data_IF_961049524431
#
_entry.id   IF_961049524431
#
_cell.length_a   1.000
_cell.length_b   1.000
_cell.length_c   1.000
_cell.angle_alpha   90.00
_cell.angle_beta   90.00
_cell.angle_gamma   90.00
#
_symmetry.space_group_name_H-M   'P 1'
#
loop_
_entity.id
_entity.type
_entity.pdbx_description
1 polymer ?
#
# COMPACT_ATOMS: atom_id res chain seq x y z
N UNK A 1 10.72 14.93 30.80
CA UNK A 1 9.95 14.37 31.70
C UNK A 1 9.46 13.22 31.27
N UNK A 2 8.86 12.38 31.85
CA UNK A 2 7.80 11.22 31.62
C UNK A 2 6.53 11.92 31.65
N UNK A 3 5.85 12.41 30.51
CA UNK A 3 4.11 12.88 30.75
C UNK A 3 3.24 11.28 30.32
N UNK A 4 3.53 9.91 29.88
CA UNK A 4 2.65 9.19 30.01
C UNK A 4 3.74 8.06 29.96
N UNK A 5 2.53 6.85 30.57
CA UNK A 5 3.71 5.51 30.30
C UNK A 5 2.41 4.60 30.25
N UNK A 6 2.26 3.59 29.23
CA UNK A 6 1.33 2.55 28.89
C UNK A 6 1.86 1.29 28.18
N UNK A 7 1.52 0.45 28.75
CA UNK A 7 1.32 -1.44 28.11
C UNK A 7 0.75 -1.54 27.06
N UNK A 8 1.11 -1.50 25.36
CA UNK A 8 -0.02 -1.50 24.74
C UNK A 8 0.54 -2.95 23.96
N UNK A 9 -0.22 -3.80 24.15
CA UNK A 9 0.33 -5.40 23.71
C UNK A 9 1.83 -5.30 23.99
N UNK A 10 2.49 -5.99 23.09
CA UNK A 10 4.28 -6.51 23.63
C UNK A 10 5.09 -5.41 23.98
N UNK A 11 4.51 -3.90 23.90
CA UNK A 11 5.23 -2.73 24.06
C UNK A 11 5.07 -2.04 25.29
N UNK A 12 6.05 -1.55 26.36
CA UNK A 12 5.94 -0.56 27.28
C UNK A 12 6.51 0.65 26.33
N UNK A 13 5.31 1.73 26.58
CA UNK A 13 5.32 2.80 25.50
C UNK A 13 5.46 4.04 26.67
N UNK A 14 6.37 5.04 26.37
CA UNK A 14 6.50 6.36 27.35
C UNK A 14 6.64 7.03 26.18
N UNK A 15 5.84 8.49 26.55
CA UNK A 15 5.77 9.62 25.98
C UNK A 15 6.90 10.92 26.93
N UNK A 16 7.53 11.16 26.38
CA UNK A 16 8.76 11.89 27.17
C UNK A 16 8.54 13.37 26.24
N UNK A 17 8.16 14.48 27.23
CA UNK A 17 8.56 15.83 26.52
C UNK A 17 9.94 16.21 27.52
N UNK A 18 10.59 17.20 26.68
CA UNK A 18 11.88 17.37 27.28
C UNK A 18 12.05 19.23 27.17
N UNK A 19 11.98 20.13 28.07
CA UNK A 19 12.55 21.21 27.88
C UNK A 19 14.35 21.42 27.57
N UNK A 20 14.92 20.31 28.42
CA UNK A 20 16.41 20.43 28.39
C UNK A 20 16.78 19.25 27.32
N UNK A 21 17.26 18.94 26.60
CA UNK A 21 18.19 18.28 25.89
C UNK A 21 18.71 17.57 26.99
N UNK A 22 20.04 17.76 27.60
CA UNK A 22 20.67 17.10 29.03
C UNK A 22 19.81 15.92 29.66
N UNK A 23 18.62 15.77 29.78
CA UNK A 23 17.32 15.26 30.69
C UNK A 23 17.03 13.81 29.61
N UNK A 24 16.57 14.31 28.40
CA UNK A 24 16.56 13.24 27.78
C UNK A 24 17.54 12.60 27.60
N UNK A 25 18.79 12.83 27.11
CA UNK A 25 20.04 12.70 26.88
C UNK A 25 20.30 11.47 27.84
N UNK A 26 20.16 11.71 29.19
CA UNK A 26 20.39 11.71 30.63
C UNK A 26 19.56 10.11 30.46
N UNK A 27 18.16 10.47 30.19
CA UNK A 27 16.93 9.13 30.27
C UNK A 27 17.69 8.17 29.29
N UNK A 28 17.73 8.70 28.02
CA UNK A 28 18.05 7.52 26.85
C UNK A 28 18.87 6.80 27.11
N UNK A 29 20.79 7.29 27.96
CA UNK A 29 21.79 6.56 28.28
C UNK A 29 21.33 6.07 29.30
N UNK A 30 20.53 6.07 31.07
CA UNK A 30 20.78 4.98 31.88
C UNK A 30 19.31 4.30 31.79
N UNK A 31 18.42 4.53 30.39
CA UNK A 31 18.34 3.48 30.09
C UNK A 31 19.01 2.17 28.99
N UNK A 32 20.06 1.94 28.82
CA UNK A 32 20.93 1.76 28.00
C UNK A 32 20.95 1.67 26.47
N UNK A 33 19.81 3.20 26.16
CA UNK A 33 20.09 3.62 24.73
C UNK A 33 21.73 3.99 24.38
N UNK A 34 22.20 3.42 23.17
CA UNK A 34 23.80 4.02 22.67
C UNK A 34 23.14 5.16 22.18
N UNK A 35 23.46 6.46 22.20
CA UNK A 35 23.10 7.32 21.53
C UNK A 35 24.83 8.34 21.12
N UNK A 36 25.23 8.47 19.68
CA UNK A 36 26.41 9.03 19.29
C UNK A 36 25.90 10.19 19.30
N UNK A 37 27.46 11.01 19.60
CA UNK A 37 27.89 12.32 20.09
C UNK A 37 26.95 13.41 18.60
N UNK A 38 26.76 12.91 17.13
CA UNK A 38 26.29 13.47 16.30
C UNK A 38 24.95 13.69 16.47
N UNK A 39 24.58 12.91 17.34
CA UNK A 39 22.80 12.42 17.60
C UNK A 39 22.42 13.72 18.43
N UNK A 40 23.24 14.34 19.77
CA UNK A 40 22.46 15.25 20.64
C UNK A 40 22.37 16.33 19.87
N UNK A 41 23.12 16.66 18.57
CA UNK A 41 22.54 18.16 18.23
C UNK A 41 21.36 18.03 17.58
N UNK A 42 20.60 16.94 16.16
CA UNK A 42 19.81 16.55 16.22
C UNK A 42 18.38 16.12 17.01
N UNK A 43 18.80 15.39 18.19
CA UNK A 43 17.82 15.60 19.52
C UNK A 43 17.39 17.30 19.55
N UNK A 44 18.75 18.23 19.99
CA UNK A 44 18.43 19.40 20.13
C UNK A 44 17.65 20.19 19.30
N UNK A 45 17.83 20.16 18.19
CA UNK A 45 16.77 20.59 17.19
C UNK A 45 15.08 20.22 17.15
N UNK A 46 15.29 18.81 17.42
CA UNK A 46 13.74 18.65 17.90
C UNK A 46 13.11 19.09 18.94
N UNK A 47 14.00 19.19 20.18
CA UNK A 47 13.55 19.59 21.39
C UNK A 47 12.86 21.38 20.96
N UNK A 48 14.12 22.07 20.44
CA UNK A 48 13.63 23.37 19.97
C UNK A 48 12.61 23.37 19.71
N UNK A 49 12.06 22.35 18.52
CA UNK A 49 10.84 22.21 17.61
C UNK A 49 9.57 21.56 18.41
N UNK A 50 9.67 21.36 19.59
CA UNK A 50 8.60 21.32 20.60
C UNK A 50 7.97 19.80 20.41
N UNK A 51 8.77 18.90 20.02
CA UNK A 51 8.76 17.63 19.71
C UNK A 51 8.56 17.20 20.87
N UNK A 52 7.37 16.11 20.75
CA UNK A 52 7.11 14.89 21.98
C UNK A 52 8.14 13.72 21.35
N UNK A 53 8.59 13.14 22.21
CA UNK A 53 9.52 11.62 22.12
C UNK A 53 8.41 10.53 22.58
N UNK A 54 8.43 9.35 21.53
CA UNK A 54 7.55 8.63 22.08
C UNK A 54 8.81 7.42 21.89
N UNK A 55 9.04 6.72 23.29
CA UNK A 55 9.50 5.47 23.57
C UNK A 55 8.91 4.11 23.49
N UNK A 56 9.34 3.21 22.24
CA UNK A 56 8.19 2.14 22.45
C UNK A 56 9.45 0.86 22.65
N UNK A 57 9.61 0.48 23.98
CA UNK A 57 10.39 -1.08 24.82
C UNK A 57 9.51 -1.92 23.96
N UNK A 58 10.16 -2.94 24.05
CA UNK A 58 9.59 -4.14 23.43
C UNK A 58 10.06 -5.01 25.00
N UNK A 59 8.83 -5.41 25.02
CA UNK A 59 8.72 -6.44 26.64
C UNK A 59 8.96 -8.08 25.49
N UNK A 60 9.62 -8.39 25.85
CA UNK A 60 10.40 -9.79 24.91
C UNK A 60 9.03 -11.24 26.30
N UNK A 61 8.92 -11.01 27.18
CA UNK A 61 8.29 -11.60 27.94
C UNK A 61 7.04 -11.92 28.06
N UNK A 62 6.21 -10.85 27.01
CA UNK A 62 4.73 -10.77 26.75
C UNK A 62 4.24 -10.73 25.39
N UNK A 63 5.65 -10.26 24.40
CA UNK A 63 6.20 -10.96 23.18
C UNK A 63 5.91 -12.55 23.57
N UNK A 64 6.49 -13.11 23.99
CA UNK A 64 6.82 -14.58 23.76
C UNK A 64 5.26 -15.02 24.63
N UNK A 65 4.68 -14.68 25.20
CA UNK A 65 3.40 -15.42 25.73
C UNK A 65 2.32 -15.32 24.59
N UNK A 66 2.77 -13.96 23.64
CA UNK A 66 1.86 -13.58 22.71
C UNK A 66 1.50 -14.69 21.59
N UNK A 67 3.02 -15.33 21.45
CA UNK A 67 3.57 -15.90 20.12
C UNK A 67 2.86 -17.35 20.85
N UNK A 68 3.08 -17.96 22.08
CA UNK A 68 2.94 -18.83 22.55
C UNK A 68 0.96 -19.02 22.44
N UNK A 69 0.43 -17.64 22.97
CA UNK A 69 -0.77 -17.89 22.56
C UNK A 69 -1.51 -17.86 21.32
N UNK A 70 -0.38 -17.86 19.99
CA UNK A 70 -0.92 -17.99 18.47
C UNK A 70 -0.42 -16.64 17.91
N UNK A 71 -0.10 -15.39 18.46
CA UNK A 71 -0.14 -14.63 17.73
C UNK A 71 1.36 -14.76 16.95
N UNK A 72 1.30 -14.14 15.53
CA UNK A 72 2.70 -14.06 15.26
C UNK A 72 3.80 -13.95 15.65
N UNK A 73 4.98 -14.68 15.25
CA UNK A 73 6.50 -14.50 15.32
C UNK A 73 6.93 -13.04 16.09
N UNK A 74 6.12 -11.90 14.84
CA UNK A 74 6.83 -10.72 14.15
C UNK A 74 5.62 -9.60 15.24
N UNK A 75 6.93 -8.60 15.91
CA UNK A 75 6.20 -8.05 16.19
C UNK A 75 4.69 -7.20 15.32
N UNK A 76 3.52 -7.00 16.36
CA UNK A 76 2.48 -5.99 16.35
C UNK A 76 2.88 -4.79 15.68
N UNK A 77 2.89 -4.13 14.03
CA UNK A 77 2.73 -2.95 14.13
C UNK A 77 2.16 -1.81 14.80
N UNK A 78 2.56 -0.59 15.44
CA UNK A 78 2.25 0.23 16.36
C UNK A 78 1.34 1.41 15.15
N UNK A 79 0.04 1.34 15.48
CA UNK A 79 -0.94 2.35 15.32
C UNK A 79 -0.86 3.57 15.73
N UNK A 80 -0.08 4.70 15.66
CA UNK A 80 -0.31 6.37 15.94
C UNK A 80 -1.27 7.15 15.34
N UNK A 81 -2.46 7.71 15.78
CA UNK A 81 -2.98 9.11 14.99
C UNK A 81 -2.25 10.37 15.88
N UNK A 82 -2.39 11.37 15.03
CA UNK A 82 -1.92 12.52 15.38
C UNK A 82 -3.05 13.27 14.68
N UNK A 83 -3.47 14.75 14.88
CA UNK A 83 -4.08 15.81 14.76
C UNK A 83 -2.77 17.19 14.51
N UNK A 84 -1.89 16.77 13.91
CA UNK A 84 -0.56 18.08 13.25
C UNK A 84 -1.51 18.29 11.86
N UNK A 85 -1.27 19.20 11.64
CA UNK A 85 -1.48 19.50 10.38
C UNK A 85 0.08 19.05 9.54
N UNK A 86 0.65 18.99 10.21
CA UNK A 86 2.45 18.91 9.71
C UNK A 86 2.52 17.55 9.78
N UNK A 87 2.17 16.55 8.42
CA UNK A 87 2.70 15.46 8.65
C UNK A 87 4.51 15.12 7.90
N UNK A 88 5.13 14.75 8.83
CA UNK A 88 6.61 14.39 8.60
C UNK A 88 6.97 13.26 9.33
N UNK A 89 8.07 12.53 8.78
CA UNK A 89 8.82 11.26 9.27
C UNK A 89 9.80 12.01 9.71
N UNK A 90 10.01 11.41 11.19
CA UNK A 90 11.89 12.44 11.66
C UNK A 90 12.63 11.21 11.33
N UNK A 91 13.50 11.24 9.98
CA UNK A 91 14.56 9.97 9.93
C UNK A 91 16.19 10.76 10.12
N UNK A 92 16.21 11.53 10.35
CA UNK A 92 17.66 11.83 10.65
C UNK A 92 18.25 11.52 12.00
N UNK A 93 17.36 11.10 12.73
CA UNK A 93 18.39 10.43 14.57
C UNK A 93 18.51 8.89 14.03
N UNK A 94 17.24 8.34 13.05
CA UNK A 94 17.68 6.96 12.55
C UNK A 94 19.31 6.85 11.97
N UNK A 95 19.15 7.76 10.62
CA UNK A 95 20.28 7.82 10.25
C UNK A 95 22.32 8.00 10.63
N UNK A 96 21.62 8.77 11.76
CA UNK A 96 22.95 9.20 12.69
C UNK A 96 23.56 7.64 13.25
N UNK A 97 22.73 6.74 13.60
CA UNK A 97 23.38 5.09 14.25
C UNK A 97 23.31 4.18 13.18
N UNK A 98 22.64 5.00 11.64
CA UNK A 98 22.83 3.40 10.49
C UNK A 98 24.55 3.52 10.22
N UNK A 99 24.45 2.47 9.54
CA UNK A 99 25.91 2.22 8.99
C UNK A 99 26.03 2.47 7.22
N UNK A 100 24.92 2.81 6.82
CA UNK A 100 25.09 2.76 5.49
C UNK A 100 23.45 3.30 4.85
N UNK A 101 23.45 2.84 3.48
CA UNK A 101 21.82 2.90 2.79
C UNK A 101 20.47 2.19 4.01
N UNK A 102 19.33 2.80 4.31
CA UNK A 102 18.19 2.32 4.54
C UNK A 102 17.47 2.57 3.79
N UNK A 103 16.34 1.34 4.10
CA UNK A 103 15.31 1.19 2.93
C UNK A 103 13.94 1.64 3.80
N UNK A 104 13.06 2.36 3.53
CA UNK A 104 11.74 2.85 3.95
C UNK A 104 10.69 2.66 2.81
N UNK A 105 9.60 1.76 3.05
CA UNK A 105 8.09 1.90 2.57
C UNK A 105 7.03 2.85 3.46
N UNK A 106 6.63 3.51 2.88
CA UNK A 106 5.69 4.19 3.10
C UNK A 106 4.33 4.14 2.50
N UNK A 107 3.21 3.39 3.33
CA UNK A 107 1.87 3.41 2.54
C UNK A 107 0.92 4.37 3.09
N UNK A 108 0.54 5.51 2.22
CA UNK A 108 -0.26 6.44 2.71
C UNK A 108 -1.95 5.89 2.14
N UNK A 109 -2.81 6.03 3.13
CA UNK A 109 -4.36 5.93 2.76
C UNK A 109 -4.75 7.41 2.77
N UNK A 110 -5.63 7.71 2.05
CA UNK A 110 -6.28 9.25 2.30
C UNK A 110 -7.52 9.22 1.18
N UNK A 111 -8.32 10.39 1.94
CA UNK A 111 -9.54 10.62 1.09
C UNK A 111 -9.49 11.13 -0.15
N UNK A 112 -8.40 11.84 -0.26
CA UNK A 112 -7.75 12.92 -0.99
C UNK A 112 -7.67 12.85 -2.33
N UNK A 113 -5.92 12.23 -2.11
CA UNK A 113 -5.57 11.79 -3.51
C UNK A 113 -4.05 10.99 -3.15
N UNK A 114 -2.86 11.61 -3.88
CA UNK A 114 -2.04 10.93 -3.72
C UNK A 114 -0.62 11.80 -2.41
N UNK A 115 -0.14 11.05 -1.71
CA UNK A 115 0.81 11.77 -0.64
C UNK A 115 2.47 12.09 -1.74
N UNK A 116 3.01 13.07 -1.85
CA UNK A 116 3.88 13.39 -2.42
C UNK A 116 4.96 13.77 -1.44
N UNK A 117 6.16 13.99 -1.62
CA UNK A 117 7.27 14.61 -1.01
C UNK A 117 6.79 16.43 -0.91
N UNK A 118 7.04 16.92 0.08
CA UNK A 118 6.96 18.08 0.00
C UNK A 118 8.15 18.86 -0.15
N UNK A 119 9.17 18.12 0.31
CA UNK A 119 10.48 19.02 0.00
C UNK A 119 11.70 17.92 -0.33
N UNK A 120 11.32 16.61 -0.87
CA UNK A 120 12.03 15.65 -1.73
C UNK A 120 11.34 15.48 -2.90
N UNK A 121 11.70 15.15 -4.17
CA UNK A 121 11.11 15.07 -5.27
C UNK A 121 10.57 13.44 -5.09
N UNK A 122 9.30 13.27 -5.45
CA UNK A 122 8.26 12.05 -5.70
C UNK A 122 8.51 11.86 -7.04
N UNK A 123 9.29 10.87 -7.59
CA UNK A 123 9.69 10.36 -8.89
C UNK A 123 9.23 8.74 -9.37
N UNK A 124 8.87 8.64 -9.84
CA UNK A 124 7.98 7.21 -10.84
C UNK A 124 8.95 6.15 -11.21
N UNK A 125 8.64 4.63 -10.57
CA UNK A 125 9.82 3.68 -11.20
C UNK A 125 9.36 3.89 -12.43
N UNK A 126 10.70 2.90 -12.78
CA UNK A 126 10.06 2.20 -14.52
C UNK A 126 9.16 1.58 -14.25
N UNK A 127 8.33 1.38 -15.34
CA UNK A 127 6.81 0.81 -15.86
C UNK A 127 6.81 0.85 -16.87
N UNK A 128 5.78 -0.45 -17.49
CA UNK A 128 5.38 -0.38 -18.65
C UNK A 128 6.44 -0.77 -19.33
N UNK A 129 7.13 -1.90 -18.99
CA UNK A 129 8.39 -2.30 -19.44
C UNK A 129 8.22 -4.35 -19.77
N UNK A 130 8.29 -4.86 -20.90
CA UNK A 130 8.11 -6.14 -21.62
C UNK A 130 9.78 -6.75 -21.01
N UNK A 131 9.58 -7.36 -20.06
CA UNK A 131 10.80 -8.28 -20.10
C UNK A 131 10.47 -9.57 -20.17
N UNK A 132 11.74 -10.63 -20.03
CA UNK A 132 11.45 -11.87 -20.47
C UNK A 132 10.96 -12.99 -19.20
N UNK A 133 10.56 -13.73 -19.50
CA UNK A 133 9.87 -14.80 -18.78
C UNK A 133 10.55 -15.18 -17.44
N UNK A 134 11.51 -15.44 -17.48
CA UNK A 134 12.64 -16.01 -16.33
C UNK A 134 12.10 -14.83 -15.43
N UNK A 135 12.41 -13.38 -15.65
CA UNK A 135 12.42 -13.10 -14.15
C UNK A 135 11.31 -12.69 -13.71
N UNK A 136 10.39 -13.73 -13.50
CA UNK A 136 8.87 -13.96 -12.78
C UNK A 136 9.49 -14.41 -11.42
N UNK A 137 10.63 -15.95 -11.74
CA UNK A 137 11.23 -16.75 -11.11
C UNK A 137 12.20 -16.08 -9.97
N UNK A 138 12.70 -14.94 -10.72
CA UNK A 138 13.89 -14.08 -10.32
C UNK A 138 13.11 -12.74 -9.94
N UNK A 139 12.28 -12.17 -9.48
CA UNK A 139 11.74 -11.43 -9.24
C UNK A 139 12.15 -10.52 -8.13
N UNK A 140 12.87 -10.85 -6.88
CA UNK A 140 13.28 -10.57 -5.91
C UNK A 140 14.34 -9.68 -5.97
N UNK A 141 15.42 -10.70 -6.70
CA UNK A 141 16.73 -9.84 -7.42
C UNK A 141 16.62 -8.67 -8.47
N UNK A 142 15.75 -9.17 -9.34
CA UNK A 142 15.43 -7.94 -10.69
C UNK A 142 14.68 -7.00 -9.90
N UNK A 143 14.22 -6.68 -8.84
CA UNK A 143 13.50 -5.57 -8.61
C UNK A 143 14.57 -4.83 -7.54
N UNK A 144 15.33 -5.71 -6.83
CA UNK A 144 16.55 -4.68 -5.88
C UNK A 144 17.30 -4.59 -6.98
N UNK A 145 17.79 -5.14 -8.31
CA UNK A 145 18.85 -4.45 -9.24
C UNK A 145 18.70 -3.36 -10.00
N UNK A 146 16.93 -3.32 -10.09
CA UNK A 146 16.08 -2.49 -11.09
C UNK A 146 16.14 -1.25 -10.36
N UNK A 147 15.56 -1.46 -9.13
CA UNK A 147 15.85 -0.39 -8.05
C UNK A 147 17.08 0.70 -7.71
N UNK A 148 18.25 -0.08 -7.43
CA UNK A 148 19.55 -0.03 -7.26
C UNK A 148 19.94 1.12 -8.54
N UNK A 149 19.32 0.70 -9.86
CA UNK A 149 20.16 0.95 -10.70
C UNK A 149 19.18 2.53 -10.93
N UNK A 150 17.79 2.40 -10.82
CA UNK A 150 17.36 3.73 -10.73
C UNK A 150 17.73 4.76 -9.62
N UNK A 151 18.20 4.05 -8.49
CA UNK A 151 18.58 5.33 -7.66
C UNK A 151 19.71 5.89 -7.89
N UNK A 152 20.97 4.84 -8.75
CA UNK A 152 22.08 5.24 -9.49
C UNK A 152 21.36 6.46 -10.25
N UNK A 153 20.82 6.33 -10.93
CA UNK A 153 20.92 7.04 -12.39
C UNK A 153 19.77 8.15 -12.02
N UNK A 154 19.41 8.70 -10.89
CA UNK A 154 18.62 9.49 -10.44
C UNK A 154 19.65 10.66 -9.50
N UNK A 155 19.70 12.11 -9.89
CA UNK A 155 20.78 12.66 -9.82
C UNK A 155 20.97 13.47 -8.57
N UNK A 156 19.17 12.98 -8.21
CA UNK A 156 18.71 13.87 -7.04
C UNK A 156 18.17 12.98 -5.82
N UNK A 157 17.86 13.54 -4.39
CA UNK A 157 17.28 12.45 -3.40
C UNK A 157 16.13 12.24 -3.72
N UNK A 158 15.55 11.54 -3.65
CA UNK A 158 13.57 11.38 -4.37
C UNK A 158 13.32 9.85 -3.35
N UNK A 159 12.24 10.57 -3.25
CA UNK A 159 10.61 8.85 -2.89
C UNK A 159 10.13 8.89 -4.22
N UNK A 160 10.74 7.13 -4.38
CA UNK A 160 10.19 6.32 -5.12
C UNK A 160 8.18 5.86 -5.42
N UNK A 161 7.66 6.39 -5.97
CA UNK A 161 6.38 6.32 -6.25
C UNK A 161 6.12 4.97 -7.10
N UNK A 162 6.04 3.52 -6.34
CA UNK A 162 5.75 2.47 -7.01
C UNK A 162 4.01 2.55 -7.02
N UNK A 163 3.16 2.54 -6.39
CA UNK A 163 1.79 2.31 -6.91
C UNK A 163 0.95 3.72 -5.84
N UNK A 164 0.04 4.14 -6.54
CA UNK A 164 -0.93 5.51 -6.41
C UNK A 164 -2.24 4.53 -7.10
N UNK A 165 -2.82 4.32 -6.16
CA UNK A 165 -4.56 4.04 -6.79
C UNK A 165 -5.54 4.44 -5.81
N UNK A 166 -6.93 4.46 -6.80
CA UNK A 166 -8.07 5.01 -6.17
C UNK A 166 -8.80 4.07 -5.74
N UNK A 167 -9.11 3.38 -4.50
CA UNK A 167 -9.40 1.77 -3.85
C UNK A 167 -11.17 1.65 -4.22
N UNK A 168 -11.99 2.98 -4.63
CA UNK A 168 -13.34 2.85 -4.73
C UNK A 168 -13.36 2.13 -6.19
N UNK A 169 -12.49 2.47 -6.67
CA UNK A 169 -12.80 0.87 -8.22
C UNK A 169 -11.49 0.08 -8.41
N UNK A 170 -11.81 -1.03 -9.25
CA UNK A 170 -10.66 -1.95 -9.30
C UNK A 170 -10.94 -2.06 -10.71
N UNK A 171 -9.77 -1.78 -11.90
CA UNK A 171 -10.17 -2.11 -13.04
C UNK A 171 -8.60 -1.05 -14.02
N UNK A 172 -8.18 -2.41 -14.37
CA UNK A 172 -8.00 -3.77 -14.58
C UNK A 172 -7.02 -4.42 -13.32
N UNK A 173 -7.66 -5.34 -12.62
CA UNK A 173 -6.79 -5.29 -11.38
C UNK A 173 -6.71 -7.40 -11.39
N UNK A 174 -5.45 -7.19 -10.65
CA UNK A 174 -4.95 -8.72 -10.53
C UNK A 174 -5.27 -9.23 -9.21
N UNK A 175 -5.84 -8.58 -8.71
CA UNK A 175 -6.27 -9.38 -7.10
C UNK A 175 -7.88 -8.50 -6.79
N UNK A 176 -8.83 -8.51 -5.68
CA UNK A 176 -9.76 -8.20 -5.21
C UNK A 176 -9.60 -6.74 -4.66
N UNK A 177 -10.32 -5.66 -4.32
CA UNK A 177 -10.20 -4.84 -3.51
C UNK A 177 -9.87 -5.22 -2.06
N UNK A 178 -8.84 -4.80 -0.89
CA UNK A 178 -9.38 -4.69 -0.01
C UNK A 178 -10.97 -4.56 0.57
N UNK A 179 -11.16 -5.13 1.92
CA UNK A 179 -12.50 -5.24 2.52
C UNK A 179 -12.26 -3.67 3.44
N UNK A 180 -13.78 -3.04 3.93
CA UNK A 180 -13.55 -2.09 4.29
C UNK A 180 -12.96 -2.59 6.21
N UNK A 181 -13.34 -3.77 6.59
CA UNK A 181 -12.74 -4.43 7.84
C UNK A 181 -11.41 -4.48 7.66
N UNK A 182 -10.52 -5.02 6.01
CA UNK A 182 -9.25 -4.76 6.14
C UNK A 182 -8.35 -3.50 6.61
N UNK A 183 -9.22 -2.02 5.50
CA UNK A 183 -8.87 -1.02 5.72
C UNK A 183 -8.70 -0.44 6.98
N UNK A 184 -9.95 -0.97 8.19
CA UNK A 184 -9.70 0.05 9.32
C UNK A 184 -8.88 -0.74 10.22
N UNK A 185 -8.53 -2.20 9.64
CA UNK A 185 -7.12 -2.10 10.76
C UNK A 185 -6.04 -1.72 10.22
N UNK A 186 -5.86 -1.17 9.05
CA UNK A 186 -5.38 -0.50 8.87
C UNK A 186 -5.05 0.85 9.00
N UNK A 187 -5.62 1.18 9.66
CA UNK A 187 -6.00 2.57 10.51
C UNK A 187 -6.82 3.58 9.80
N UNK A 188 -7.57 3.00 8.49
CA UNK A 188 -9.11 3.56 8.14
C UNK A 188 -10.10 3.98 8.63
N UNK A 189 -10.12 4.57 9.56
CA UNK A 189 -11.40 4.58 10.85
C UNK A 189 -12.18 5.11 10.65
N UNK A 190 -12.17 5.88 9.23
CA UNK A 190 -13.23 6.67 8.44
C UNK A 190 -14.30 5.53 8.24
N UNK A 191 -14.15 4.99 7.55
CA UNK A 191 -14.66 3.91 6.74
C UNK A 191 -15.74 3.75 8.20
N UNK A 192 -17.18 3.42 7.59
CA UNK A 192 -17.87 2.77 8.55
C UNK A 192 -18.31 1.67 7.85
N UNK A 193 -18.53 0.25 8.73
CA UNK A 193 -19.03 -0.81 8.01
C UNK A 193 -20.17 -0.52 8.34
N UNK A 194 -21.22 -0.59 7.08
CA UNK A 194 -22.81 -0.77 7.39
C UNK A 194 -23.20 -2.28 7.60
N UNK A 195 -23.86 -2.03 8.85
CA UNK A 195 -24.73 -3.21 9.38
C UNK A 195 -25.48 -3.23 8.34
N UNK A 196 -25.84 -4.21 7.64
CA UNK A 196 -26.72 -5.25 6.77
C UNK A 196 -27.92 -4.68 7.01
N UNK A 197 -28.64 -4.07 6.31
CA UNK A 197 -29.97 -3.55 6.22
C UNK A 197 -30.87 -4.99 7.01
N UNK A 198 -31.19 -5.22 8.18
CA UNK A 198 -32.59 -5.69 8.72
C UNK A 198 -32.68 -7.05 8.65
N UNK A 199 -31.99 -7.81 9.52
CA UNK A 199 -32.87 -8.88 10.00
C UNK A 199 -34.22 -8.68 11.27
N UNK A 200 -34.56 -7.21 11.13
CA UNK A 200 -35.40 -5.98 11.61
C UNK A 200 -36.83 -7.28 11.61
N UNK A 201 -37.46 -8.04 12.14
CA UNK A 201 -38.84 -8.16 12.66
C UNK A 201 -39.86 -6.84 12.51
N UNK A 202 -40.64 -6.47 11.01
CA UNK A 202 -41.12 -5.65 11.00
C UNK A 202 -42.36 -5.16 11.86
N UNK A 203 -42.05 -4.75 12.66
CA UNK A 203 -43.53 -3.75 13.16
C UNK A 203 -44.17 -2.08 12.64
N UNK A 204 -45.13 -3.49 11.66
CA UNK A 204 -46.38 -2.75 10.92
C UNK A 204 -46.63 -0.87 11.12
N UNK A 205 -46.24 -0.28 10.49
CA UNK A 205 -46.98 1.16 10.62
C UNK A 205 -47.94 1.32 9.58
N UNK A 206 -49.02 1.76 10.23
CA UNK A 206 -50.58 1.94 9.44
C UNK A 206 -50.33 2.77 8.21
N UNK A 207 -50.71 2.54 7.06
CA UNK A 207 -50.92 3.70 5.69
C UNK A 207 -52.34 3.80 6.43
N UNK A 208 -52.59 5.37 6.23
CA UNK A 208 -53.90 6.03 5.69
C UNK A 208 -54.73 5.89 4.60
N UNK A 209 -55.56 5.27 4.88
CA UNK A 209 -56.85 4.15 3.88
C UNK A 209 -57.56 5.19 3.42
N UNK A 210 -57.87 5.96 2.02
CA UNK A 210 -58.76 6.61 1.11
C UNK A 210 -60.21 6.81 1.37
N UNK A 211 -60.96 7.22 1.56
CA UNK A 211 -62.47 7.02 1.98
C UNK A 211 -62.98 7.06 0.26
N UNK A 212 -63.90 6.41 0.11
CA UNK A 212 -64.38 6.65 -1.40
C UNK A 212 -65.89 7.73 -1.34
N UNK A 213 -65.48 7.98 -2.88
CA UNK A 213 -66.86 9.23 -2.90
C UNK A 213 -67.89 8.50 -3.71
N UNK A 214 -69.43 8.84 -3.21
CA UNK A 214 -70.43 7.67 -3.98
C UNK A 214 -71.40 8.26 -5.35
N UNK A 215 -70.90 7.84 -6.31
CA UNK A 215 -72.07 8.40 -7.30
C UNK A 215 -72.89 6.58 -7.46
N UNK A 216 -74.04 7.10 -7.67
CA UNK A 216 -74.80 5.77 -7.90
C UNK A 216 -75.14 5.25 -9.20
N UNK A 217 -75.46 3.84 -9.08
CA UNK A 217 -75.97 2.86 -10.12
C UNK A 217 -75.44 2.06 -10.27
N UNK A 218 -75.95 0.64 -10.05
CA UNK A 218 -76.14 -0.71 -10.37
C UNK A 218 -74.38 -1.61 -10.37
N UNK A 219 -75.06 -2.46 -9.44
CA UNK A 219 -73.75 -3.78 -9.35
C UNK A 219 -73.69 -4.80 -10.05
N UNK A 220 -72.83 -5.21 -11.19
CA UNK A 220 -72.59 -6.75 -11.31
C UNK A 220 -71.31 -6.88 -10.89
N UNK A 221 -71.62 -8.06 -10.28
CA UNK A 221 -69.87 -8.70 -9.97
C UNK A 221 -69.49 -9.40 -11.24
N UNK A 222 -68.04 -8.78 -11.52
CA UNK A 222 -67.38 -9.09 -12.62
C UNK A 222 -66.40 -9.60 -11.12
N UNK A 223 -65.59 -10.68 -10.91
CA UNK A 223 -64.69 -11.30 -10.42
C UNK A 223 -63.80 -11.51 -11.47
N UNK A 224 -62.81 -10.62 -11.31
CA UNK A 224 -61.70 -10.21 -11.72
C UNK A 224 -60.48 -11.12 -11.16
N UNK A 225 -59.37 -12.10 -11.43
CA UNK A 225 -58.60 -12.17 -10.12
C UNK A 225 -57.41 -11.36 -10.17
N UNK A 226 -56.77 -10.49 -9.20
CA UNK A 226 -56.06 -9.67 -8.94
C UNK A 226 -54.83 -10.29 -9.41
N UNK A 227 -53.66 -8.99 -10.19
CA UNK A 227 -52.41 -9.86 -10.63
C UNK A 227 -51.57 -9.79 -9.29
N UNK A 228 -50.93 -10.86 -8.80
CA UNK A 228 -50.08 -11.18 -8.14
C UNK A 228 -49.27 -9.94 -8.45
N UNK A 229 -47.87 -9.72 -7.30
CA UNK A 229 -47.35 -8.74 -7.70
C UNK A 229 -45.91 -9.51 -7.89
N UNK A 230 -45.50 -8.80 -8.97
CA UNK A 230 -44.37 -9.51 -9.31
C UNK A 230 -43.18 -9.15 -8.33
N UNK A 231 -42.50 -10.13 -8.31
CA UNK A 231 -41.25 -9.63 -7.23
C UNK A 231 -40.27 -9.28 -7.82
N UNK A 232 -40.16 -7.82 -7.13
CA UNK A 232 -38.81 -6.88 -7.23
C UNK A 232 -37.47 -7.34 -7.46
N UNK A 233 -36.87 -6.76 -8.59
CA UNK A 233 -35.59 -7.08 -9.21
C UNK A 233 -34.46 -6.95 -7.75
N UNK A 234 -34.49 -7.97 -7.42
CA UNK A 234 -33.33 -7.46 -6.39
C UNK A 234 -32.04 -7.30 -7.11
N UNK A 235 -31.60 -6.10 -6.66
CA UNK A 235 -30.81 -5.68 -7.17
C UNK A 235 -29.56 -5.78 -6.30
N UNK A 236 -28.00 -6.80 -6.82
CA UNK A 236 -27.16 -6.72 -6.10
C UNK A 236 -26.44 -5.33 -5.33
N UNK A 237 -26.30 -5.46 -3.98
CA UNK A 237 -25.78 -4.58 -3.47
C UNK A 237 -24.91 -3.71 -4.18
N UNK A 238 -25.05 -2.51 -4.74
CA UNK A 238 -23.69 -1.78 -5.42
C UNK A 238 -22.53 -1.87 -4.80
N UNK A 239 -21.29 -2.36 -4.98
CA UNK A 239 -19.91 -2.08 -4.38
C UNK A 239 -19.93 -0.55 -3.71
N UNK A 240 -19.50 -0.72 -2.71
CA UNK A 240 -19.59 0.69 -1.57
C UNK A 240 -18.27 1.68 -2.22
N UNK A 241 -18.49 2.49 -2.30
CA UNK A 241 -17.52 3.81 -2.82
C UNK A 241 -16.41 3.65 -1.70
N UNK A 242 -15.55 2.89 -2.26
CA UNK A 242 -14.17 2.85 -0.93
C UNK A 242 -14.10 4.43 -0.93
N UNK A 243 -13.67 5.53 -0.33
CA UNK A 243 -13.63 6.76 -0.17
C UNK A 243 -12.08 6.61 0.52
N UNK A 244 -11.27 6.01 -0.33
CA UNK A 244 -9.74 5.80 0.11
C UNK A 244 -8.73 5.67 -1.18
N UNK A 245 -8.12 6.31 -1.15
CA UNK A 245 -6.91 6.53 -1.66
C UNK A 245 -5.23 5.88 -1.67
N UNK A 246 -4.68 4.86 -2.06
CA UNK A 246 -3.27 4.41 -1.62
C UNK A 246 -2.39 5.17 -2.47
N UNK A 247 -1.27 5.47 -1.96
CA UNK A 247 -0.09 5.66 -2.26
C UNK A 247 1.47 4.76 -1.26
N UNK A 248 1.80 4.09 -2.26
CA UNK A 248 3.32 3.51 -1.74
C UNK A 248 4.37 4.21 -2.45
N UNK A 249 5.81 4.65 -1.34
CA UNK A 249 6.57 5.40 -1.53
C UNK A 249 8.05 4.11 -0.97
N UNK A 250 8.67 4.40 -1.52
CA UNK A 250 9.85 2.87 -1.21
C UNK A 250 11.46 4.22 -1.70
N UNK A 251 12.02 4.25 -0.42
CA UNK A 251 13.36 5.51 -0.40
C UNK A 251 14.25 4.65 -0.08
N UNK A 252 15.12 5.17 -0.43
CA UNK A 252 16.88 4.39 0.18
C UNK A 252 17.82 5.85 0.58
N UNK A 253 17.57 5.62 1.68
CA UNK A 253 17.93 7.09 2.49
C UNK A 253 19.15 6.93 3.45
N UNK A 254 20.35 7.67 3.62
CA UNK A 254 20.99 7.83 4.81
C UNK A 254 21.47 9.42 4.75
N UNK A 255 22.33 9.40 5.90
CA UNK A 255 22.69 10.88 6.31
C UNK A 255 23.31 12.10 5.15
N UNK A 256 23.38 11.64 4.15
CA UNK A 256 24.18 12.38 2.91
C UNK A 256 23.22 13.02 2.38
N UNK A 257 22.11 12.00 1.32
CA UNK A 257 21.01 11.64 0.85
C UNK A 257 20.08 12.64 1.33
N UNK A 258 19.53 12.17 2.59
CA UNK A 258 18.51 13.16 3.12
C UNK A 258 18.77 13.69 4.56
N UNK A 259 19.77 14.56 4.10
CA UNK A 259 19.92 15.57 5.59
C UNK A 259 19.03 15.90 6.27
N UNK A 260 17.63 16.09 6.17
CA UNK A 260 16.68 16.62 6.36
C UNK A 260 15.29 15.71 6.85
N UNK A 261 14.14 16.02 7.34
CA UNK A 261 13.34 15.19 7.77
C UNK A 261 12.20 14.72 6.49
N UNK A 262 11.41 14.14 6.50
CA UNK A 262 10.60 13.66 5.25
C UNK A 262 9.58 14.54 5.61
N UNK A 263 8.93 15.75 5.01
CA UNK A 263 7.69 16.03 4.78
C UNK A 263 6.99 15.99 3.94
N UNK A 264 5.55 15.55 3.92
CA UNK A 264 4.85 15.17 2.94
C UNK A 264 3.49 16.44 2.55
N UNK A 265 2.82 16.00 1.73
CA UNK A 265 1.72 17.29 0.98
C UNK A 265 0.93 15.90 0.62
N UNK A 266 -0.62 16.19 1.18
CA UNK A 266 -1.48 15.06 0.43
C UNK A 266 -2.21 15.99 -0.92
N UNK A 267 -2.36 15.61 -1.95
CA UNK A 267 -2.28 16.39 -3.38
C UNK A 267 -4.31 16.31 -3.62
N UNK A 268 -4.46 16.97 -4.54
CA UNK A 268 -5.59 16.16 -5.34
C UNK A 268 -5.40 15.41 -6.76
N UNK A 269 -4.48 15.08 -6.56
CA UNK A 269 -3.91 14.22 -7.66
C UNK A 269 -4.18 12.74 -7.60
N UNK A 270 -5.33 12.45 -8.48
CA UNK A 270 -5.90 11.00 -8.28
C UNK A 270 -5.52 10.05 -9.23
N UNK A 271 -4.75 10.23 -10.27
CA UNK A 271 -3.94 9.89 -11.28
C UNK A 271 -3.30 8.25 -10.66
N UNK A 272 -3.86 7.00 -11.26
CA UNK A 272 -3.22 5.66 -11.24
C UNK A 272 -2.03 5.74 -11.88
N UNK A 273 -0.97 4.83 -10.89
CA UNK A 273 0.44 4.52 -10.93
C UNK A 273 0.58 3.24 -10.76
N UNK A 274 1.19 2.70 -11.22
CA UNK A 274 1.81 1.07 -10.93
C UNK A 274 2.84 0.81 -11.82
N UNK A 275 4.00 0.36 -11.05
CA UNK A 275 4.70 -0.24 -11.62
C UNK A 275 4.91 -1.34 -11.80
N UNK A 276 4.28 -1.82 -13.09
CA UNK A 276 4.19 -3.05 -13.89
C UNK A 276 5.11 -3.42 -14.51
N UNK A 277 5.93 -4.80 -14.69
CA UNK A 277 6.56 -5.51 -15.57
C UNK A 277 6.06 -6.66 -16.58
N UNK A 278 5.82 -6.41 -17.30
CA UNK A 278 4.84 -7.37 -18.41
C UNK A 278 5.83 -8.47 -19.04
N UNK A 279 4.71 -9.51 -18.40
CA UNK A 279 5.94 -11.07 -19.43
C UNK A 279 4.89 -11.88 -20.33
N UNK A 280 5.61 -11.97 -21.62
CA UNK A 280 4.47 -12.03 -22.50
C UNK A 280 5.16 -13.57 -23.16
N UNK A 281 4.03 -14.68 -23.05
CA UNK A 281 4.16 -16.08 -22.87
C UNK A 281 4.62 -16.24 -24.19
N UNK A 282 5.77 -17.30 -24.69
CA UNK A 282 5.71 -17.19 -26.07
C UNK A 282 4.74 -18.66 -26.33
N UNK A 283 4.32 -18.98 -27.10
CA UNK A 283 3.16 -20.40 -27.51
C UNK A 283 4.37 -21.42 -28.05
N UNK A 284 4.49 -22.45 -27.01
CA UNK A 284 5.81 -22.92 -26.90
C UNK A 284 5.07 -24.75 -27.33
N UNK A 285 3.40 -25.04 -27.64
CA UNK A 285 3.21 -26.00 -28.79
C UNK A 285 3.85 -25.64 -30.14
N UNK A 286 2.90 -27.09 -30.91
CA UNK A 286 3.11 -27.34 -32.02
C UNK A 286 3.02 -26.45 -33.10
N UNK A 287 3.17 -25.70 -33.92
CA UNK A 287 3.10 -24.96 -34.82
C UNK A 287 2.90 -25.61 -36.46
N UNK A 288 2.04 -25.96 -36.83
CA UNK A 288 1.86 -26.28 -38.46
C UNK A 288 1.30 -26.00 -39.33
N UNK A 289 1.29 -24.16 -38.92
CA UNK A 289 0.39 -23.20 -40.29
C UNK A 289 1.84 -23.08 -40.90
N UNK A 290 0.87 -22.23 -41.69
CA UNK A 290 1.89 -21.01 -42.77
C UNK A 290 2.23 -19.96 -42.26
N UNK A 291 1.40 -19.56 -40.82
CA UNK A 291 2.22 -18.21 -40.16
C UNK A 291 3.21 -18.51 -39.54
N UNK A 292 3.73 -19.80 -38.94
CA UNK A 292 4.37 -19.91 -37.70
C UNK A 292 5.81 -19.70 -37.80
N UNK A 293 6.35 -19.76 -39.33
CA UNK A 293 7.58 -19.00 -39.31
C UNK A 293 7.82 -17.30 -39.24
N UNK A 294 6.79 -16.71 -39.48
CA UNK A 294 6.38 -15.47 -39.46
C UNK A 294 6.84 -15.26 -37.86
N UNK A 295 5.47 -15.87 -37.43
CA UNK A 295 5.46 -16.10 -35.61
C UNK A 295 6.67 -15.97 -34.63
N UNK A 296 7.52 -17.17 -35.05
CA UNK A 296 8.67 -17.48 -34.71
C UNK A 296 9.43 -16.50 -34.92
N UNK A 297 9.79 -15.33 -36.06
CA UNK A 297 10.87 -14.79 -36.02
C UNK A 297 10.26 -13.12 -35.05
N UNK A 298 8.75 -13.09 -34.98
CA UNK A 298 8.35 -11.91 -33.93
C UNK A 298 9.05 -12.09 -32.94
N UNK A 299 8.61 -13.82 -32.15
CA UNK A 299 8.86 -14.20 -31.08
C UNK A 299 10.48 -13.82 -30.71
N UNK A 300 11.56 -14.14 -31.83
CA UNK A 300 12.76 -14.08 -31.45
C UNK A 300 13.47 -12.24 -31.48
N UNK A 301 12.46 -11.69 -32.37
CA UNK A 301 12.98 -9.89 -32.44
C UNK A 301 12.18 -9.68 -30.56
N UNK A 302 11.25 -10.05 -30.48
CA UNK A 302 10.55 -9.51 -28.74
C UNK A 302 11.74 -9.69 -28.00
N UNK A 303 12.02 -11.04 -27.75
CA UNK A 303 13.28 -11.86 -26.66
C UNK A 303 14.37 -10.75 -26.78
N UNK A 304 15.09 -10.77 -27.74
CA UNK A 304 16.30 -9.64 -28.03
C UNK A 304 15.39 -8.14 -27.39
N UNK A 305 14.57 -7.56 -28.08
CA UNK A 305 14.22 -6.04 -27.45
C UNK A 305 13.82 -6.27 -25.57
N UNK A 306 13.23 -7.49 -24.96
CA UNK A 306 13.25 -8.17 -24.05
C UNK A 306 14.14 -8.01 -23.05
N UNK A 307 15.42 -8.29 -23.45
CA UNK A 307 16.64 -8.74 -23.08
C UNK A 307 17.28 -7.53 -22.87
N UNK A 308 17.29 -6.19 -23.88
CA UNK A 308 17.98 -4.75 -24.09
C UNK A 308 17.45 -4.58 -22.97
N UNK A 309 15.91 -4.50 -22.73
CA UNK A 309 15.03 -3.80 -22.00
C UNK A 309 15.51 -3.98 -20.41
N UNK A 310 16.13 -5.40 -20.19
CA UNK A 310 15.97 -5.99 -18.67
C UNK A 310 17.31 -5.66 -18.67
N UNK A 311 18.54 -5.65 -19.33
CA UNK A 311 19.66 -5.24 -19.29
C UNK A 311 19.84 -3.43 -18.70
N UNK A 312 19.14 -3.22 -19.60
CA UNK A 312 18.88 -0.99 -19.24
C UNK A 312 17.92 -0.92 -17.91
N UNK A 313 17.22 -1.95 -17.24
CA UNK A 313 16.72 -1.56 -16.17
C UNK A 313 17.77 -1.94 -15.33
N UNK A 314 18.23 -2.78 -15.04
CA UNK A 314 19.05 -3.89 -14.29
C UNK A 314 20.72 -3.72 -14.17
N UNK A 315 20.99 -3.26 -15.58
CA UNK A 315 22.30 -3.35 -15.21
C UNK A 315 23.26 -4.09 -15.65
N UNK A 316 22.68 -5.77 -15.81
CA UNK A 316 22.44 -7.06 -15.65
C UNK A 316 23.39 -7.04 -17.53
N UNK A 317 24.41 -8.02 -17.95
CA UNK A 317 25.10 -7.84 -18.96
C UNK A 317 23.76 -8.67 -19.86
N UNK A 318 24.07 -8.41 -21.07
CA UNK A 318 23.14 -9.13 -22.12
C UNK A 318 23.56 -10.87 -22.38
N UNK A 319 24.40 -11.18 -22.20
CA UNK A 319 25.21 -12.10 -22.38
C UNK A 319 24.48 -13.51 -20.94
N UNK A 320 24.55 -12.90 -19.82
CA UNK A 320 23.86 -13.58 -18.70
C UNK A 320 22.48 -13.42 -19.18
N UNK A 321 21.42 -12.62 -19.22
CA UNK A 321 20.00 -12.50 -19.48
C UNK A 321 19.84 -13.28 -20.98
N UNK A 322 20.60 -13.79 -21.46
CA UNK A 322 20.28 -14.46 -23.34
C UNK A 322 20.37 -15.91 -22.81
N UNK A 323 21.30 -16.11 -21.92
CA UNK A 323 21.75 -17.46 -21.29
C UNK A 323 20.41 -17.95 -20.44
N UNK A 324 19.72 -17.00 -19.52
CA UNK A 324 18.80 -17.08 -18.59
C UNK A 324 17.48 -17.16 -19.42
N UNK A 325 17.12 -16.89 -20.72
CA UNK A 325 16.57 -16.67 -21.83
C UNK A 325 16.09 -18.47 -22.08
N UNK A 326 17.42 -19.11 -23.09
CA UNK A 326 17.79 -20.42 -23.37
C UNK A 326 17.08 -21.18 -22.46
N UNK A 327 17.62 -21.03 -20.89
CA UNK A 327 17.32 -21.86 -20.00
C UNK A 327 15.78 -22.06 -19.43
N UNK A 328 14.98 -20.56 -19.98
CA UNK A 328 13.62 -20.27 -19.00
C UNK A 328 12.85 -19.59 -20.22
N UNK A 329 12.87 -20.60 -21.29
CA UNK A 329 11.90 -19.69 -22.64
C UNK A 329 10.78 -19.05 -22.38
N UNK A 330 9.86 -19.77 -21.25
CA UNK A 330 8.72 -19.28 -20.76
C UNK A 330 7.67 -20.04 -20.17
N UNK A 331 6.60 -20.62 -20.24
CA UNK A 331 5.42 -21.53 -19.86
C UNK A 331 4.23 -21.98 -21.07
N UNK A 332 4.16 -23.48 -21.03
CA UNK A 332 3.23 -23.64 -22.05
C UNK A 332 2.21 -23.25 -21.37
N UNK A 333 1.10 -23.61 -22.33
CA UNK A 333 -0.29 -23.04 -22.05
C UNK A 333 -0.95 -23.27 -21.13
N UNK A 334 -0.82 -24.58 -20.76
CA UNK A 334 -1.58 -25.20 -19.19
C UNK A 334 -1.20 -24.83 -17.96
N UNK A 335 0.44 -24.54 -17.90
CA UNK A 335 0.86 -23.73 -17.24
C UNK A 335 1.03 -22.29 -16.48
N UNK A 336 0.03 -21.75 -17.57
CA UNK A 336 -0.31 -20.01 -17.40
C UNK A 336 -1.35 -20.10 -16.55
N UNK A 337 -0.87 -19.48 -15.28
CA UNK A 337 -2.24 -19.00 -14.49
C UNK A 337 -1.90 -17.57 -13.87
#
# INVERSE_FOLDING_TARGET
TIEAEYAVGEYDIQILSANQSNGLLTFLNQSGYRIPVDAVSVLNDYIRGGMKFFVARVNLARHQAGVAGGQGRYLTPLQISMRSEKFMLPIRLGTVNARGDQELFIFAITRKGRVEGANYATVKIPADVNVPPFTEKLFGRFYQDMFAREKQMTPIPAMFLEYAWDLSWCDPCAANPPSVEDLQSLGVDWLTPQSRPGSSSGGLRPVPIPQPIPQNGVVQPSIVPLPQPLPLPVFPPQPQAIDAFITRLHLRYNKVSFPQDLQFRVTDNRENFQGRFIIQQPYLGEMVCNEAQAYLQQVKAREQNEAIALSRLTGWSIDYIRRQQAVYPGKPMHERR
#
